data_IF_852193301368
#
_entry.id   IF_852193301368
#
_cell.length_a   1.000
_cell.length_b   1.000
_cell.length_c   1.000
_cell.angle_alpha   90.00
_cell.angle_beta   90.00
_cell.angle_gamma   90.00
#
_symmetry.space_group_name_H-M   'P 1'
#
loop_
_entity.id
_entity.type
_entity.pdbx_description
1 polymer ?
#
# COMPACT_ATOMS: atom_id res chain seq x y z
N UNK A 1 -32.19 62.79 -20.26
CA UNK A 1 -30.82 62.83 -20.80
C UNK A 1 -29.88 63.31 -19.85
N UNK A 2 -30.39 64.57 -19.82
CA UNK A 2 -29.53 65.51 -19.04
C UNK A 2 -28.62 65.28 -17.20
N UNK A 3 -29.38 65.03 -16.89
CA UNK A 3 -29.69 63.83 -15.17
C UNK A 3 -28.73 63.22 -15.17
N UNK A 4 -28.80 61.78 -16.47
CA UNK A 4 -27.75 61.18 -16.19
C UNK A 4 -26.12 61.87 -16.23
N UNK A 5 -26.05 62.32 -17.30
CA UNK A 5 -24.93 62.71 -17.77
C UNK A 5 -24.16 63.52 -16.31
N UNK A 6 -24.79 63.95 -16.14
CA UNK A 6 -24.29 65.09 -14.62
C UNK A 6 -23.86 64.72 -13.63
N UNK A 7 -24.23 63.07 -13.19
CA UNK A 7 -24.29 61.83 -12.29
C UNK A 7 -23.18 61.09 -12.49
N UNK A 8 -23.07 60.47 -13.74
CA UNK A 8 -21.96 60.16 -15.03
C UNK A 8 -20.59 61.30 -14.40
N UNK A 9 -20.71 62.31 -15.07
CA UNK A 9 -19.25 63.03 -14.67
C UNK A 9 -18.95 63.47 -13.34
N UNK A 10 -20.03 63.54 -12.11
CA UNK A 10 -19.62 63.56 -11.06
C UNK A 10 -19.10 62.52 -10.16
N UNK A 11 -19.52 61.38 -10.66
CA UNK A 11 -18.99 60.05 -10.05
C UNK A 11 -17.76 60.03 -10.57
N UNK A 12 -17.12 60.10 -11.70
CA UNK A 12 -15.81 59.87 -12.47
C UNK A 12 -14.78 61.28 -11.72
N UNK A 13 -15.51 62.40 -11.84
CA UNK A 13 -14.71 63.43 -10.87
C UNK A 13 -14.24 63.28 -9.29
N UNK A 14 -15.30 62.23 -8.80
CA UNK A 14 -14.86 61.69 -8.07
C UNK A 14 -13.86 60.48 -6.99
N UNK A 15 -13.87 60.01 -8.18
CA UNK A 15 -12.42 58.66 -8.48
C UNK A 15 -11.77 59.12 -8.76
N UNK A 16 -11.60 60.20 -10.10
CA UNK A 16 -10.48 61.36 -10.35
C UNK A 16 -9.59 61.86 -8.79
N UNK A 17 -10.49 62.27 -8.07
CA UNK A 17 -10.09 63.33 -6.97
C UNK A 17 -9.61 62.39 -6.11
N UNK A 18 -10.01 61.54 -5.54
CA UNK A 18 -9.28 59.64 -5.23
C UNK A 18 -7.85 59.33 -5.63
N UNK A 19 -7.96 59.11 -6.67
CA UNK A 19 -6.97 59.14 -7.45
C UNK A 19 -5.71 59.89 -6.97
N UNK A 20 -6.00 61.04 -7.37
CA UNK A 20 -4.86 61.93 -7.57
C UNK A 20 -4.84 62.57 -6.06
N UNK A 21 -5.90 61.59 -5.06
CA UNK A 21 -5.44 62.37 -3.00
C UNK A 21 -4.25 60.96 -2.91
N UNK A 22 -4.67 59.89 -3.48
CA UNK A 22 -3.89 58.86 -3.54
C UNK A 22 -2.38 58.59 -3.82
N UNK A 23 -2.50 59.38 -5.09
CA UNK A 23 -0.91 59.80 -5.74
C UNK A 23 -0.37 60.78 -5.13
N UNK A 24 -0.87 61.48 -4.87
CA UNK A 24 -0.37 62.89 -3.87
C UNK A 24 -0.13 62.34 -2.34
N UNK A 25 -0.75 61.27 -1.74
CA UNK A 25 -0.05 60.62 -0.61
C UNK A 25 0.93 60.23 -0.63
N UNK A 26 0.87 59.47 -1.59
CA UNK A 26 2.58 58.30 -1.89
C UNK A 26 3.53 58.18 -3.22
N UNK A 27 3.05 59.91 -3.44
CA UNK A 27 4.20 60.36 -4.39
C UNK A 27 5.44 60.09 -4.45
N UNK A 28 5.60 59.98 -3.36
CA UNK A 28 7.44 59.52 -2.59
C UNK A 28 7.16 58.39 -2.81
N UNK A 29 6.50 57.48 -2.98
CA UNK A 29 6.67 55.81 -2.91
C UNK A 29 7.44 55.48 -4.42
N UNK A 30 6.04 56.04 -5.52
CA UNK A 30 6.01 56.20 -6.85
C UNK A 30 7.71 56.83 -7.59
N UNK A 31 7.74 57.93 -6.56
CA UNK A 31 9.04 58.54 -7.60
C UNK A 31 10.38 57.44 -7.22
N UNK A 32 10.14 57.15 -5.85
CA UNK A 32 11.01 56.43 -5.37
C UNK A 32 11.19 54.91 -6.99
N UNK A 33 10.30 54.25 -6.80
CA UNK A 33 9.95 53.06 -7.54
C UNK A 33 9.84 53.14 -8.89
N UNK A 34 10.53 54.19 -9.44
CA UNK A 34 10.47 55.39 -10.88
C UNK A 34 11.86 55.23 -10.80
N UNK A 35 12.71 56.20 -9.84
CA UNK A 35 14.08 55.88 -9.72
C UNK A 35 15.17 54.94 -9.40
N UNK A 36 14.31 53.91 -9.04
CA UNK A 36 14.62 52.15 -9.18
C UNK A 36 14.79 51.98 -10.56
N UNK A 37 13.40 51.72 -11.20
CA UNK A 37 13.35 51.09 -12.16
C UNK A 37 14.46 51.45 -13.21
N UNK A 38 14.80 52.93 -13.28
CA UNK A 38 15.58 53.72 -14.18
C UNK A 38 16.54 53.29 -13.88
N UNK A 39 17.71 53.22 -12.53
CA UNK A 39 18.77 52.74 -11.95
C UNK A 39 18.74 51.30 -12.34
N UNK A 40 17.74 50.35 -12.57
CA UNK A 40 17.90 49.05 -12.85
C UNK A 40 18.15 48.96 -14.46
N UNK A 41 17.13 49.72 -15.27
CA UNK A 41 17.50 49.76 -16.53
C UNK A 41 18.94 50.34 -17.02
N UNK A 42 19.18 51.36 -16.54
CA UNK A 42 20.55 51.67 -16.56
C UNK A 42 22.14 50.62 -15.98
N UNK A 43 21.05 50.31 -15.11
CA UNK A 43 22.43 49.05 -14.72
C UNK A 43 22.18 47.78 -15.93
N UNK A 44 21.24 47.47 -16.65
CA UNK A 44 20.80 46.68 -17.07
C UNK A 44 21.66 46.71 -18.80
N UNK A 45 21.59 48.01 -19.56
CA UNK A 45 21.31 48.31 -20.37
C UNK A 45 23.66 49.12 -20.64
N UNK A 46 23.89 49.31 -19.49
CA UNK A 46 25.27 49.32 -19.27
C UNK A 46 26.23 48.74 -18.90
N UNK A 47 25.89 47.53 -18.53
CA UNK A 47 27.05 46.41 -18.02
C UNK A 47 26.51 45.10 -18.40
N UNK A 48 27.15 44.69 -19.41
CA UNK A 48 27.65 43.41 -20.15
C UNK A 48 27.87 42.06 -19.37
N UNK A 49 28.38 42.69 -18.41
CA UNK A 49 28.89 41.24 -17.10
C UNK A 49 27.74 41.72 -16.16
N UNK A 50 27.09 42.72 -15.93
CA UNK A 50 26.04 42.66 -14.95
C UNK A 50 24.28 42.02 -15.41
N UNK A 51 24.21 41.91 -16.80
CA UNK A 51 23.35 41.10 -17.04
C UNK A 51 22.73 39.66 -16.92
N UNK A 52 24.34 39.12 -16.85
CA UNK A 52 24.44 37.59 -16.72
C UNK A 52 24.09 37.68 -15.32
N UNK A 53 24.36 38.43 -14.30
CA UNK A 53 24.35 37.46 -13.19
C UNK A 53 22.41 37.70 -12.52
N UNK A 54 21.87 39.20 -13.48
CA UNK A 54 20.31 39.25 -13.03
C UNK A 54 19.77 37.85 -13.57
N UNK A 55 20.23 37.39 -15.15
CA UNK A 55 19.48 36.11 -15.81
C UNK A 55 20.14 34.74 -15.28
N UNK A 56 21.33 34.81 -14.40
CA UNK A 56 21.40 33.80 -13.09
C UNK A 56 20.79 33.53 -12.25
N UNK A 57 20.07 34.55 -11.37
CA UNK A 57 19.19 34.58 -10.29
C UNK A 57 18.14 34.18 -10.59
N UNK A 58 17.21 34.94 -11.82
CA UNK A 58 15.90 34.92 -12.42
C UNK A 58 16.26 33.20 -12.80
N UNK A 59 17.04 32.63 -12.98
CA UNK A 59 16.66 31.72 -13.49
C UNK A 59 16.90 30.55 -12.15
N UNK A 60 18.17 30.86 -11.60
CA UNK A 60 18.49 30.06 -10.17
C UNK A 60 17.07 29.98 -9.28
N UNK A 61 16.14 30.95 -9.09
CA UNK A 61 14.94 30.99 -8.63
C UNK A 61 13.61 30.44 -9.28
N UNK A 62 13.86 30.72 -10.60
CA UNK A 62 12.83 30.01 -11.15
C UNK A 62 13.28 28.28 -11.27
N UNK A 63 14.72 27.72 -11.22
CA UNK A 63 14.56 26.58 -10.78
C UNK A 63 14.24 25.89 -9.86
N UNK A 64 14.89 27.05 -8.73
CA UNK A 64 14.51 26.34 -7.55
C UNK A 64 12.97 26.31 -7.15
N UNK A 65 11.61 27.14 -7.76
CA UNK A 65 10.47 26.86 -7.37
C UNK A 65 10.26 25.47 -8.71
N UNK A 66 10.80 25.72 -9.93
CA UNK A 66 10.31 24.52 -10.88
C UNK A 66 10.49 23.31 -10.14
N UNK A 67 11.83 22.94 -9.16
CA UNK A 67 11.82 22.13 -8.52
C UNK A 67 11.25 21.59 -7.33
N UNK A 68 10.71 22.62 -6.57
CA UNK A 68 10.00 22.62 -5.37
C UNK A 68 8.52 21.42 -6.46
N UNK A 69 8.07 21.87 -7.25
CA UNK A 69 6.52 22.27 -7.90
C UNK A 69 7.01 20.55 -8.75
N UNK A 70 7.88 20.23 -8.98
CA UNK A 70 8.45 18.60 -9.38
C UNK A 70 8.25 18.46 -8.54
N UNK A 71 9.01 17.94 -7.26
CA UNK A 71 8.90 17.33 -6.17
C UNK A 71 7.28 16.73 -5.52
N UNK A 72 6.44 17.47 -5.73
CA UNK A 72 4.94 17.19 -4.96
C UNK A 72 4.35 16.86 -6.42
N UNK A 73 4.91 17.61 -7.35
CA UNK A 73 4.09 16.60 -9.06
C UNK A 73 4.01 15.27 -8.96
N UNK A 74 5.40 15.18 -8.86
CA UNK A 74 6.21 13.57 -8.64
C UNK A 74 5.73 12.84 -7.56
N UNK A 75 5.04 13.26 -6.37
CA UNK A 75 4.65 12.33 -5.18
C UNK A 75 3.13 12.21 -5.40
N UNK A 76 2.10 12.84 -6.39
CA UNK A 76 0.81 12.55 -6.51
C UNK A 76 1.14 11.49 -7.38
N UNK A 77 2.17 11.91 -8.55
CA UNK A 77 1.94 10.99 -9.95
C UNK A 77 2.33 9.43 -8.97
N UNK A 78 3.33 9.46 -8.24
CA UNK A 78 4.02 8.48 -7.58
C UNK A 78 2.47 7.57 -7.38
N UNK A 79 2.03 7.99 -6.27
CA UNK A 79 1.11 7.12 -5.48
C UNK A 79 -0.14 6.77 -6.52
N UNK A 80 -0.39 7.51 -8.33
CA UNK A 80 -1.37 7.29 -8.58
C UNK A 80 -0.90 6.30 -9.57
N UNK A 81 0.63 5.87 -10.17
CA UNK A 81 1.29 4.99 -10.47
C UNK A 81 1.63 3.42 -9.53
N UNK A 82 1.42 3.36 -8.03
CA UNK A 82 1.82 2.65 -7.31
C UNK A 82 0.33 2.05 -7.53
N UNK A 83 -0.80 2.44 -7.18
CA UNK A 83 -2.42 2.04 -7.03
C UNK A 83 -2.03 1.51 -8.50
N UNK A 84 -2.19 2.06 -9.58
CA UNK A 84 -2.22 1.06 -11.12
C UNK A 84 -1.04 0.02 -10.83
N UNK A 85 0.02 -0.11 -10.56
CA UNK A 85 0.82 -1.22 -9.96
C UNK A 85 0.12 -2.17 -9.52
N UNK A 86 0.02 -1.63 -8.38
CA UNK A 86 -0.98 -2.47 -7.19
C UNK A 86 -2.02 -3.44 -7.76
N UNK A 87 -3.00 -2.49 -9.01
CA UNK A 87 -4.02 -3.32 -9.35
C UNK A 87 -4.06 -4.59 -10.65
N UNK A 88 -2.90 -3.90 -11.40
CA UNK A 88 -2.26 -4.77 -12.12
C UNK A 88 -1.62 -5.73 -11.54
N UNK A 89 -1.06 -5.88 -10.59
CA UNK A 89 -0.58 -6.99 -9.86
C UNK A 89 -1.65 -8.22 -9.34
N UNK A 90 -2.53 -7.10 -8.98
CA UNK A 90 -3.51 -8.34 -8.46
C UNK A 90 -4.30 -8.96 -9.50
N UNK A 91 -4.34 -8.56 -10.58
CA UNK A 91 -4.92 -8.79 -12.23
C UNK A 91 -3.58 -10.26 -12.28
N UNK A 92 -2.38 -9.80 -12.84
CA UNK A 92 -1.90 -10.96 -12.92
C UNK A 92 -1.36 -12.00 -12.16
N UNK A 93 -1.66 -11.72 -10.63
CA UNK A 93 -1.63 -12.76 -9.46
C UNK A 93 -2.74 -13.80 -9.82
N UNK A 94 -4.04 -13.02 -10.55
CA UNK A 94 -5.44 -14.07 -10.62
C UNK A 94 -5.27 -14.86 -11.71
N UNK A 95 -4.50 -14.69 -13.05
CA UNK A 95 -3.62 -15.34 -13.76
C UNK A 95 -3.05 -16.50 -13.41
N UNK A 96 -2.01 -16.52 -12.78
CA UNK A 96 -1.07 -17.14 -12.50
C UNK A 96 -1.47 -18.95 -12.04
N UNK A 97 -0.91 -19.77 -12.33
CA UNK A 97 -0.99 -21.46 -12.71
C UNK A 97 -1.47 -22.09 -10.74
N UNK A 98 -1.01 -21.40 -9.76
CA UNK A 98 -1.38 -21.18 -8.78
C UNK A 98 -3.15 -20.98 -8.39
N UNK A 99 -3.55 -19.87 -9.00
CA UNK A 99 -4.81 -19.56 -9.08
C UNK A 99 -5.49 -20.24 -9.32
N UNK A 100 -5.14 -21.70 -10.52
CA UNK A 100 -6.22 -22.29 -11.54
C UNK A 100 -6.12 -23.61 -10.32
N UNK A 101 -7.34 -24.59 -10.67
CA UNK A 101 -7.73 -26.56 -10.33
C UNK A 101 -7.58 -26.70 -11.55
N UNK A 102 -6.67 -27.76 -11.41
CA UNK A 102 -7.06 -28.77 -12.80
C UNK A 102 -7.99 -29.47 -12.27
N UNK A 103 -9.15 -30.19 -12.74
CA UNK A 103 -10.25 -30.90 -12.88
C UNK A 103 -9.42 -31.96 -14.03
N UNK A 104 -9.18 -33.20 -13.52
CA UNK A 104 -9.11 -34.65 -14.45
C UNK A 104 -10.33 -35.35 -14.87
N UNK A 105 -11.23 -35.11 -15.46
CA UNK A 105 -12.39 -35.90 -15.71
C UNK A 105 -11.62 -37.18 -16.23
N UNK A 106 -12.06 -38.58 -15.64
CA UNK A 106 -11.74 -39.89 -15.22
C UNK A 106 -12.99 -40.30 -16.61
N UNK A 107 -12.52 -40.33 -18.09
CA UNK A 107 -13.53 -41.18 -18.90
C UNK A 107 -13.96 -40.45 -19.69
N UNK A 108 -13.74 -39.18 -20.72
CA UNK A 108 -14.00 -40.13 -22.28
C UNK A 108 -12.66 -38.44 -22.75
N UNK A 109 -12.65 -39.34 -23.89
CA UNK A 109 -11.60 -38.33 -25.04
C UNK A 109 -12.20 -37.31 -25.47
N UNK A 110 -12.20 -36.41 -24.56
CA UNK A 110 -11.74 -34.50 -25.28
C UNK A 110 -10.35 -34.36 -24.45
N UNK A 111 -9.72 -33.91 -25.29
CA UNK A 111 -8.68 -32.94 -25.46
C UNK A 111 -8.37 -31.80 -24.59
N UNK A 112 -9.32 -31.04 -23.95
CA UNK A 112 -9.18 -29.84 -23.17
C UNK A 112 -9.05 -30.27 -21.40
N UNK A 113 -7.77 -29.71 -20.89
CA UNK A 113 -7.51 -29.65 -19.62
C UNK A 113 -8.92 -28.42 -19.09
N UNK A 114 -9.64 -28.58 -18.65
CA UNK A 114 -10.43 -27.45 -17.93
C UNK A 114 -9.81 -26.52 -16.97
N UNK A 115 -8.85 -25.84 -16.82
CA UNK A 115 -8.51 -24.76 -15.76
C UNK A 115 -9.72 -24.45 -15.05
N UNK A 116 -10.08 -24.27 -13.90
CA UNK A 116 -11.19 -23.70 -13.30
C UNK A 116 -10.02 -22.64 -12.07
N UNK A 117 -10.68 -21.38 -12.48
CA UNK A 117 -9.74 -20.40 -11.10
C UNK A 117 -10.02 -20.92 -9.97
N UNK A 118 -9.66 -20.91 -8.91
CA UNK A 118 -9.76 -21.32 -7.27
C UNK A 118 -9.38 -20.20 -6.88
N UNK A 119 -8.55 -18.97 -6.80
CA UNK A 119 -8.27 -17.74 -6.06
C UNK A 119 -8.31 -16.72 -7.32
N UNK A 120 -8.88 -15.28 -6.59
CA UNK A 120 -8.88 -14.19 -7.13
C UNK A 120 -8.21 -12.98 -6.14
N UNK A 121 -8.00 -11.78 -6.16
CA UNK A 121 -7.33 -11.25 -5.09
C UNK A 121 -8.06 -9.91 -5.73
N UNK A 122 -8.73 -9.09 -4.26
CA UNK A 122 -9.09 -7.65 -4.49
C UNK A 122 -7.91 -6.81 -3.81
N UNK A 123 -7.76 -5.86 -4.78
CA UNK A 123 -6.48 -4.75 -4.24
C UNK A 123 -7.40 -4.30 -2.74
N UNK A 124 -6.96 -4.09 -1.84
CA UNK A 124 -6.65 -2.86 -0.83
C UNK A 124 -6.09 -2.66 -0.25
N UNK A 125 -6.54 -0.83 0.22
CA UNK A 125 -5.41 -0.41 1.42
C UNK A 125 -5.18 -0.19 2.77
N UNK A 126 -4.35 -0.09 3.67
CA UNK A 126 -4.38 -0.22 4.85
C UNK A 126 -5.19 1.50 5.75
N UNK A 127 -6.09 1.58 5.87
CA UNK A 127 -6.71 2.79 6.74
C UNK A 127 -6.07 3.02 8.06
N UNK A 128 -5.73 1.73 8.71
CA UNK A 128 -5.14 1.81 10.50
C UNK A 128 -4.87 0.20 10.23
N UNK A 129 -3.67 0.64 11.24
CA UNK A 129 -2.75 -0.48 11.34
C UNK A 129 -2.19 -0.61 13.24
N UNK A 130 -2.21 -1.49 13.51
CA UNK A 130 -1.58 -1.79 14.84
C UNK A 130 -0.66 -2.79 15.18
N UNK A 131 0.89 -2.84 15.71
CA UNK A 131 2.05 -3.40 15.11
C UNK A 131 2.62 -3.87 16.85
N UNK A 132 2.57 -3.15 17.86
CA UNK A 132 3.13 -2.86 19.11
C UNK A 132 2.30 -4.15 20.22
N UNK A 133 1.37 -4.45 19.92
CA UNK A 133 0.32 -5.00 20.91
C UNK A 133 -0.04 -6.25 21.27
N UNK A 134 -0.33 -6.58 22.27
CA UNK A 134 0.08 -8.12 22.17
C UNK A 134 -1.40 -8.85 20.84
N UNK A 135 -2.25 -8.45 20.63
CA UNK A 135 -3.28 -8.28 19.12
C UNK A 135 -3.80 -6.90 18.49
N UNK A 136 -3.20 -7.59 17.55
CA UNK A 136 -2.57 -6.29 16.37
C UNK A 136 -3.85 -6.94 15.56
N UNK A 137 -4.20 -5.91 14.73
CA UNK A 137 -5.20 -5.98 13.96
C UNK A 137 -5.31 -4.64 12.52
N UNK A 138 -5.14 -5.16 11.69
CA UNK A 138 -5.41 -3.78 10.40
C UNK A 138 -6.91 -3.92 10.05
N UNK A 139 -6.97 -2.37 9.18
CA UNK A 139 -8.33 -2.03 9.03
C UNK A 139 -7.70 -1.96 7.27
N UNK A 140 -8.81 -2.23 6.72
CA UNK A 140 -8.70 -2.17 5.34
C UNK A 140 -10.14 -1.42 4.72
N UNK A 141 -9.72 -0.36 3.50
CA UNK A 141 -10.79 0.24 2.88
C UNK A 141 -11.97 -0.31 1.89
N UNK A 142 -11.58 -2.00 2.35
CA UNK A 142 -12.72 -3.06 1.62
C UNK A 142 -13.67 -3.50 2.11
N UNK A 143 -14.63 -3.34 2.48
CA UNK A 143 -15.94 -4.33 2.71
C UNK A 143 -16.44 -5.36 2.30
N UNK A 144 -17.75 -5.98 2.27
CA UNK A 144 -18.71 -6.63 1.97
C UNK A 144 -19.11 -6.03 0.37
N UNK A 145 -19.22 -4.73 -0.03
CA UNK A 145 -19.58 -4.14 -1.15
C UNK A 145 -18.67 -4.85 -2.13
N UNK A 146 -17.55 -4.84 -1.83
CA UNK A 146 -16.12 -4.92 -2.47
C UNK A 146 -15.89 -7.08 -2.99
N UNK A 147 -16.86 -7.62 -2.05
CA UNK A 147 -16.73 -8.80 -2.16
C UNK A 147 -16.19 -9.25 -0.46
N UNK A 148 -15.25 -8.39 -0.09
CA UNK A 148 -14.41 -8.95 1.14
C UNK A 148 -15.94 -9.64 2.08
N UNK A 149 -15.12 -10.92 2.72
CA UNK A 149 -16.10 -11.90 3.68
C UNK A 149 -14.80 -12.06 4.44
N UNK A 150 -15.82 -12.74 5.50
CA UNK A 150 -15.31 -13.08 6.78
C UNK A 150 -14.61 -14.49 6.55
N UNK A 151 -13.05 -14.82 6.93
CA UNK A 151 -11.80 -15.93 6.47
C UNK A 151 -11.58 -16.03 5.63
N UNK A 152 -11.30 -14.52 4.88
CA UNK A 152 -10.79 -14.44 3.29
C UNK A 152 -9.23 -14.37 4.18
N UNK A 153 -8.23 -14.71 3.68
CA UNK A 153 -6.78 -14.68 3.66
C UNK A 153 -6.58 -13.44 2.97
N UNK A 154 -5.55 -12.75 3.47
CA UNK A 154 -4.85 -11.50 3.49
C UNK A 154 -3.27 -11.27 3.14
N UNK A 155 -2.86 -10.88 1.73
CA UNK A 155 -1.43 -10.74 1.90
C UNK A 155 -0.87 -9.65 1.22
N UNK A 156 0.28 -9.44 1.25
CA UNK A 156 1.32 -8.55 1.48
C UNK A 156 1.63 -8.72 -0.18
N UNK A 157 2.49 -7.71 -0.67
CA UNK A 157 3.06 -7.91 -2.19
C UNK A 157 4.77 -9.02 -1.57
N UNK A 158 4.81 -9.24 -0.36
CA UNK A 158 6.24 -10.04 -0.09
C UNK A 158 5.91 -11.09 0.96
N UNK A 159 4.52 -11.33 1.39
CA UNK A 159 4.07 -12.53 2.35
C UNK A 159 2.95 -12.44 2.97
N UNK A 160 2.43 -13.22 3.78
CA UNK A 160 1.06 -12.89 4.26
C UNK A 160 1.07 -12.11 5.47
N UNK A 161 -0.01 -11.19 5.24
CA UNK A 161 -0.77 -10.48 6.64
C UNK A 161 -1.78 -11.08 7.30
N UNK A 162 -2.20 -11.98 7.39
CA UNK A 162 -3.28 -12.76 8.13
C UNK A 162 -4.46 -12.97 7.54
N UNK A 163 -5.96 -12.73 8.29
CA UNK A 163 -7.39 -12.97 7.64
C UNK A 163 -8.39 -12.59 8.32
N UNK A 164 -9.38 -11.85 7.17
CA UNK A 164 -9.92 -11.31 7.96
C UNK A 164 -10.94 -11.83 9.15
N UNK A 165 -11.52 -11.35 10.15
CA UNK A 165 -12.43 -11.53 11.27
C UNK A 165 -13.56 -10.97 11.05
N UNK A 166 -13.95 -9.45 10.50
CA UNK A 166 -15.08 -8.72 10.38
C UNK A 166 -14.70 -8.17 9.09
N UNK A 167 -16.28 -7.72 8.78
CA UNK A 167 -16.54 -6.75 7.90
C UNK A 167 -17.85 -6.17 7.85
N UNK A 168 -17.57 -4.94 6.99
CA UNK A 168 -18.99 -3.66 7.00
C UNK A 168 -19.25 -3.92 5.37
N UNK A 169 -20.16 -3.10 4.94
CA UNK A 169 -20.32 -2.49 4.16
C UNK A 169 -18.99 -1.76 3.06
N UNK A 170 -18.12 -1.76 3.91
CA UNK A 170 -17.30 -0.51 3.15
C UNK A 170 -15.35 -0.94 3.61
N UNK A 171 -15.93 -1.72 5.07
CA UNK A 171 -14.76 -1.69 5.64
C UNK A 171 -13.73 -2.93 6.14
N UNK A 172 -13.02 -3.40 6.49
CA UNK A 172 -12.86 -5.38 6.66
C UNK A 172 -11.71 -4.58 8.22
N UNK A 173 -11.96 -5.35 9.18
CA UNK A 173 -10.41 -6.00 10.06
C UNK A 173 -10.36 -7.17 10.24
N UNK A 174 -8.83 -7.45 9.48
CA UNK A 174 -7.80 -8.25 9.68
C UNK A 174 -7.07 -8.35 10.95
N UNK A 175 -7.15 -9.56 11.22
CA UNK A 175 -6.05 -10.74 12.58
C UNK A 175 -5.45 -10.68 11.60
N UNK A 176 -4.27 -10.24 12.29
CA UNK A 176 -2.63 -10.12 11.27
C UNK A 176 -1.87 -11.88 12.07
N UNK A 177 -0.60 -11.83 11.25
CA UNK A 177 0.17 -12.55 12.06
C UNK A 177 0.55 -12.11 13.58
N UNK A 178 0.92 -11.05 13.63
CA UNK A 178 1.34 -10.49 14.72
C UNK A 178 -0.03 -10.59 15.76
N UNK A 179 -0.64 -11.55 16.37
CA UNK A 179 -2.19 -11.29 17.09
C UNK A 179 -1.33 -12.88 17.74
N UNK A 180 -1.57 -13.04 19.32
CA UNK A 180 -0.89 -14.19 19.80
C UNK A 180 -2.25 -15.67 19.76
N UNK A 181 -3.58 -15.36 19.34
CA UNK A 181 -4.15 -16.46 18.87
C UNK A 181 -4.37 -16.68 17.32
N UNK A 182 -3.49 -16.38 16.62
CA UNK A 182 -3.39 -16.72 15.33
C UNK A 182 -2.25 -17.59 14.99
N UNK A 183 -2.51 -18.94 14.73
CA UNK A 183 -1.94 -20.39 14.57
C UNK A 183 -2.29 -20.79 12.60
N UNK A 184 -1.22 -20.74 12.09
CA UNK A 184 -0.86 -20.55 10.89
C UNK A 184 -0.38 -22.12 10.06
N UNK A 185 -0.75 -22.81 9.57
CA UNK A 185 -0.37 -24.18 9.02
C UNK A 185 1.15 -23.49 8.29
N UNK A 186 2.18 -24.11 8.54
CA UNK A 186 3.53 -23.53 7.41
C UNK A 186 4.22 -24.83 6.86
N UNK A 187 4.41 -24.82 6.06
CA UNK A 187 5.70 -25.46 5.49
C UNK A 187 7.24 -24.87 5.49
N UNK A 188 8.36 -25.72 5.50
CA UNK A 188 9.71 -25.38 4.43
C UNK A 188 9.39 -25.87 3.30
N UNK A 189 9.87 -24.90 2.67
CA UNK A 189 9.67 -24.62 0.90
C UNK A 189 10.51 -26.07 0.56
N UNK A 190 11.79 -26.42 0.75
CA UNK A 190 12.79 -27.11 0.59
C UNK A 190 12.63 -28.51 0.92
N UNK A 191 11.93 -28.54 2.01
CA UNK A 191 11.66 -30.15 2.82
C UNK A 191 10.47 -30.57 2.82
N UNK A 192 9.32 -29.74 2.46
CA UNK A 192 8.13 -30.00 2.79
C UNK A 192 7.67 -30.51 4.21
N UNK A 193 8.90 -29.93 5.34
CA UNK A 193 8.07 -29.99 6.60
C UNK A 193 7.21 -29.10 7.24
N UNK A 194 6.00 -29.57 7.79
CA UNK A 194 4.99 -28.91 8.42
C UNK A 194 4.95 -28.43 9.66
N UNK A 195 4.63 -27.26 9.95
CA UNK A 195 4.68 -26.88 11.57
C UNK A 195 3.83 -25.68 11.45
N UNK A 196 3.50 -25.16 12.95
CA UNK A 196 2.21 -23.90 13.32
C UNK A 196 3.41 -23.00 13.31
N UNK A 197 2.56 -21.74 12.87
CA UNK A 197 3.55 -20.65 12.88
C UNK A 197 2.60 -19.82 14.09
N UNK A 198 3.28 -19.23 15.11
CA UNK A 198 2.80 -18.50 15.94
C UNK A 198 3.42 -17.19 16.02
N UNK A 199 2.54 -15.99 17.21
CA UNK A 199 3.59 -14.56 17.29
C UNK A 199 3.13 -14.30 19.29
N UNK A 200 4.50 -14.96 19.80
CA UNK A 200 4.27 -14.76 21.16
C UNK A 200 4.48 -13.29 21.72
N UNK A 201 4.26 -12.58 20.93
CA UNK A 201 4.44 -10.95 21.00
C UNK A 201 5.95 -10.57 21.18
N UNK A 202 6.37 -9.30 21.38
CA UNK A 202 7.21 -8.29 21.10
C UNK A 202 8.12 -7.80 19.95
N UNK A 203 9.02 -8.12 19.21
CA UNK A 203 9.69 -7.54 17.87
C UNK A 203 8.64 -8.27 16.69
N UNK A 204 8.14 -7.36 16.24
CA UNK A 204 7.14 -7.62 14.99
C UNK A 204 8.03 -8.41 13.85
N UNK A 205 8.85 -8.39 13.77
CA UNK A 205 9.62 -8.67 12.73
C UNK A 205 10.01 -10.82 12.89
N UNK A 206 9.80 -11.27 14.03
CA UNK A 206 10.09 -12.48 14.41
C UNK A 206 9.17 -12.74 14.93
N UNK A 207 8.98 -14.28 14.50
CA UNK A 207 7.75 -15.18 14.69
C UNK A 207 8.32 -16.48 15.13
N UNK A 208 7.47 -17.50 15.69
CA UNK A 208 8.10 -18.90 15.79
C UNK A 208 7.14 -20.24 15.30
N UNK A 209 8.12 -20.91 15.14
CA UNK A 209 7.63 -22.39 14.49
C UNK A 209 7.33 -23.07 15.68
N UNK A 210 6.62 -23.94 15.74
CA UNK A 210 6.26 -25.18 16.50
C UNK A 210 5.74 -26.81 16.04
N UNK A 211 6.40 -27.27 16.20
CA UNK A 211 5.32 -28.84 15.82
C UNK A 211 6.35 -29.57 14.66
N UNK A 212 7.27 -28.57 14.08
CA UNK A 212 8.00 -29.22 13.05
C UNK A 212 9.06 -30.56 13.49
N UNK A 213 9.03 -31.33 12.46
CA UNK A 213 9.84 -32.79 13.35
C UNK A 213 11.24 -32.69 13.32
N UNK A 214 11.97 -33.02 14.35
CA UNK A 214 13.40 -32.64 14.33
C UNK A 214 14.28 -33.56 13.73
N UNK A 215 14.12 -34.64 13.09
CA UNK A 215 13.94 -36.22 11.95
C UNK A 215 14.59 -35.32 10.22
N UNK A 216 13.98 -34.14 9.91
CA UNK A 216 14.39 -33.32 8.99
C UNK A 216 14.88 -32.58 8.92
N UNK A 217 16.12 -32.10 8.02
CA UNK A 217 17.23 -31.34 7.94
C UNK A 217 16.57 -29.95 7.70
N UNK A 218 17.09 -29.42 8.65
CA UNK A 218 16.46 -27.82 8.88
C UNK A 218 17.73 -27.12 8.39
N UNK A 219 17.48 -25.60 7.74
CA UNK A 219 18.90 -25.08 7.75
C UNK A 219 18.48 -23.37 7.65
N UNK A 220 19.40 -22.46 8.38
CA UNK A 220 19.11 -21.18 8.50
C UNK A 220 18.94 -20.53 6.88
N UNK A 221 18.07 -19.79 6.86
CA UNK A 221 17.47 -19.14 5.31
C UNK A 221 16.78 -20.00 4.65
N UNK A 222 16.53 -21.34 5.35
CA UNK A 222 15.15 -21.94 4.30
C UNK A 222 13.85 -20.97 4.51
N UNK A 223 12.95 -20.96 3.65
CA UNK A 223 12.12 -20.29 3.54
C UNK A 223 11.12 -20.94 3.88
N UNK A 224 10.08 -20.38 4.12
CA UNK A 224 8.87 -20.91 5.07
C UNK A 224 7.45 -20.77 4.26
N UNK A 225 6.47 -21.21 4.03
CA UNK A 225 5.12 -20.78 3.00
C UNK A 225 4.26 -21.47 3.86
N UNK A 226 3.48 -20.94 3.50
CA UNK A 226 1.76 -21.48 3.67
C UNK A 226 1.54 -22.87 3.49
N UNK A 227 1.03 -23.75 3.83
CA UNK A 227 1.14 -25.40 4.08
C UNK A 227 -0.02 -25.99 2.71
N UNK A 228 -1.24 -25.02 2.98
CA UNK A 228 -2.54 -25.11 1.96
C UNK A 228 -3.18 -26.17 2.63
N UNK A 229 -3.09 -26.60 3.80
CA UNK A 229 -3.72 -27.34 4.34
C UNK A 229 -5.17 -26.99 5.11
N UNK A 230 -4.64 -25.27 5.27
CA UNK A 230 -5.95 -24.62 5.60
C UNK A 230 -6.76 -23.74 4.16
N UNK A 231 -8.28 -24.07 4.38
CA UNK A 231 -9.05 -23.41 3.67
C UNK A 231 -8.93 -21.89 3.07
N UNK A 232 -8.38 -21.55 4.39
CA UNK A 232 -8.35 -19.95 3.91
C UNK A 232 -7.41 -19.71 3.52
N UNK A 233 -5.87 -20.37 3.53
CA UNK A 233 -5.03 -19.59 3.00
C UNK A 233 -4.52 -20.85 1.75
N UNK A 234 -4.33 -19.85 0.58
CA UNK A 234 -3.71 -20.69 -0.32
C UNK A 234 -2.11 -20.86 -0.10
N UNK A 235 -1.97 -22.45 -0.36
CA UNK A 235 -0.53 -22.80 -0.47
C UNK A 235 0.49 -22.29 -1.09
N UNK A 236 1.64 -22.03 -0.98
CA UNK A 236 2.98 -21.26 -1.49
C UNK A 236 2.86 -19.95 -0.81
N UNK A 237 2.28 -19.40 -0.01
CA UNK A 237 2.40 -17.75 -0.04
C UNK A 237 3.48 -18.06 1.08
N UNK A 238 4.48 -16.76 1.20
CA UNK A 238 5.43 -16.36 1.28
C UNK A 238 5.21 -16.08 3.05
N UNK A 239 6.17 -16.94 4.36
CA UNK A 239 5.66 -16.56 5.46
C UNK A 239 7.26 -15.93 6.10
N UNK A 240 8.30 -16.34 5.45
CA UNK A 240 9.77 -15.79 6.13
C UNK A 240 10.51 -16.81 5.74
N UNK A 241 11.52 -16.37 6.41
CA UNK A 241 12.57 -17.45 6.83
C UNK A 241 13.21 -17.91 8.31
N UNK A 242 13.67 -18.82 8.47
CA UNK A 242 14.35 -19.45 9.06
C UNK A 242 16.12 -18.57 9.59
N UNK A 243 15.44 -18.19 11.22
CA UNK A 243 16.64 -17.44 11.88
C UNK A 243 17.66 -18.02 12.42
N UNK A 244 17.07 -19.31 13.30
CA UNK A 244 17.86 -19.98 14.62
C UNK A 244 16.65 -21.10 14.61
N UNK A 245 17.13 -21.91 15.00
CA UNK A 245 16.56 -23.66 15.60
C UNK A 245 16.85 -24.17 16.58
N UNK A 246 16.17 -24.92 17.56
CA UNK A 246 16.92 -25.47 18.47
C UNK A 246 16.03 -27.39 18.51
N UNK A 247 16.61 -28.06 18.54
CA UNK A 247 16.25 -29.27 18.77
C UNK A 247 15.74 -29.36 20.07
N UNK A 248 14.50 -30.03 20.12
CA UNK A 248 13.81 -30.47 21.46
C UNK A 248 14.15 -31.66 21.96
N UNK A 249 14.98 -32.38 22.63
CA UNK A 249 15.25 -33.71 23.02
C UNK A 249 13.50 -34.38 23.75
N UNK A 250 13.12 -33.35 24.24
CA UNK A 250 11.85 -34.32 25.05
C UNK A 250 10.53 -34.29 24.00
N UNK A 251 10.52 -33.30 23.05
CA UNK A 251 9.32 -33.45 22.27
C UNK A 251 10.05 -34.03 20.65
N UNK A 252 11.14 -34.01 20.61
CA UNK A 252 11.42 -34.75 18.88
C UNK A 252 11.35 -33.72 17.76
N UNK A 253 10.91 -32.10 17.93
CA UNK A 253 10.28 -30.99 17.52
C UNK A 253 11.67 -29.97 17.49
N UNK A 254 11.32 -28.91 16.18
CA UNK A 254 12.27 -28.11 16.39
C UNK A 254 11.34 -26.73 17.19
N UNK A 255 12.24 -26.03 18.11
CA UNK A 255 12.22 -24.86 18.44
C UNK A 255 12.25 -23.71 17.28
N UNK A 256 11.74 -23.14 16.49
CA UNK A 256 12.35 -22.11 14.89
C UNK A 256 12.02 -20.86 15.76
N UNK A 257 12.49 -20.24 15.45
CA UNK A 257 12.47 -18.95 15.22
C UNK A 257 13.01 -18.03 14.00
N UNK A 258 12.09 -17.26 13.33
CA UNK A 258 12.13 -16.93 11.94
C UNK A 258 11.82 -15.92 11.66
N UNK A 259 12.56 -14.64 10.65
CA UNK A 259 12.20 -13.32 10.40
C UNK A 259 11.09 -13.79 9.23
N UNK A 260 9.86 -12.92 9.21
CA UNK A 260 8.96 -12.23 8.58
C UNK A 260 9.12 -12.03 6.71
N UNK A 261 8.69 -12.37 6.26
CA UNK A 261 9.01 -11.97 4.55
C UNK A 261 8.76 -10.15 4.51
N UNK A 262 7.78 -10.05 5.18
CA UNK A 262 6.97 -8.83 4.82
C UNK A 262 6.98 -7.62 6.01
N UNK A 263 7.35 -6.46 5.61
CA UNK A 263 7.58 -5.21 7.21
C UNK A 263 6.34 -4.74 7.01
N UNK A 264 5.37 -5.20 7.77
CA UNK A 264 4.20 -4.76 8.50
C UNK A 264 4.41 -3.60 9.19
N UNK A 265 5.23 -2.58 9.44
CA UNK A 265 5.53 -1.46 9.66
C UNK A 265 4.82 -0.25 8.32
N UNK A 266 5.65 -0.87 6.83
CA UNK A 266 5.87 -0.52 6.17
C UNK A 266 4.51 -0.23 5.25
N UNK A 267 3.62 -1.17 5.58
CA UNK A 267 2.52 -1.80 4.85
C UNK A 267 1.36 -0.81 4.58
N UNK A 268 1.06 -0.28 3.20
CA UNK A 268 0.16 0.52 3.04
C UNK A 268 -0.51 -0.70 1.93
N UNK A 269 -0.08 -1.32 0.93
CA UNK A 269 -1.52 -2.26 0.13
C UNK A 269 -1.28 -3.56 0.20
N UNK A 270 -2.26 -4.46 -0.06
CA UNK A 270 -2.77 -5.40 -0.38
C UNK A 270 -3.64 -6.17 -0.44
N UNK A 271 -3.24 -7.02 -0.56
CA UNK A 271 -4.42 -7.84 -1.89
C UNK A 271 -5.21 -9.06 -0.36
N UNK A 272 -6.80 -9.00 -0.56
CA UNK A 272 -7.50 -9.84 -0.20
C UNK A 272 -8.03 -11.24 -1.18
N UNK A 273 -7.56 -12.50 -0.71
CA UNK A 273 -7.50 -13.58 -1.38
C UNK A 273 -9.27 -14.08 -1.29
N UNK A 274 -9.46 -14.20 -2.28
CA UNK A 274 -11.13 -15.24 -2.45
C UNK A 274 -10.57 -16.01 -2.94
N UNK A 275 -11.69 -17.16 -2.13
CA UNK A 275 -11.51 -18.53 -2.35
C UNK A 275 -13.04 -18.92 -3.08
N UNK A 276 -12.63 -19.23 -4.36
CA UNK A 276 -14.48 -19.64 -5.18
C UNK A 276 -14.88 -20.13 -4.94
N UNK A 277 -13.98 -21.41 -4.66
CA UNK A 277 -14.95 -22.98 -3.97
C UNK A 277 -15.13 -22.87 -2.65
N UNK A 278 -14.97 -21.78 -1.70
CA UNK A 278 -14.94 -21.78 -0.36
C UNK A 278 -16.19 -22.70 0.22
N UNK A 279 -17.87 -21.83 -0.35
CA UNK A 279 -18.76 -22.35 0.03
C UNK A 279 -19.22 -24.15 -0.10
N UNK A 280 -19.10 -24.20 -1.46
CA UNK A 280 -18.49 -26.24 -1.58
C UNK A 280 -18.05 -26.72 -0.52
N UNK A 281 -16.57 -25.94 -0.40
CA UNK A 281 -15.73 -26.92 1.00
C UNK A 281 -16.50 -26.74 2.13
N UNK A 282 -17.24 -25.33 2.36
CA UNK A 282 -18.16 -25.61 4.14
C UNK A 282 -19.01 -26.41 3.87
N UNK A 283 -19.76 -27.02 3.02
CA UNK A 283 -20.69 -27.59 2.98
C UNK A 283 -20.21 -29.13 3.09
N UNK A 284 -19.03 -29.75 2.76
CA UNK A 284 -18.73 -30.77 2.90
C UNK A 284 -17.96 -31.29 4.31
N UNK A 285 -17.91 -30.07 4.65
CA UNK A 285 -17.17 -30.24 5.77
C UNK A 285 -18.35 -30.26 7.14
N UNK A 286 -19.10 -28.98 7.17
CA UNK A 286 -20.38 -29.57 7.68
C UNK A 286 -21.25 -31.01 7.46
N UNK A 287 -21.61 -31.73 6.41
CA UNK A 287 -21.83 -32.73 6.15
C UNK A 287 -21.00 -33.87 7.28
N UNK A 288 -19.61 -33.39 7.71
CA UNK A 288 -19.15 -35.01 7.99
C UNK A 288 -19.02 -34.15 9.83
N UNK A 289 -19.57 -33.15 9.97
CA UNK A 289 -19.37 -32.66 11.34
C UNK A 289 -20.85 -32.91 12.00
N UNK A 290 -21.47 -33.49 11.61
CA UNK A 290 -23.71 -33.77 11.93
C UNK A 290 -23.37 -35.16 11.72
N UNK A 291 -21.94 -36.52 11.84
CA UNK A 291 -21.89 -37.40 11.62
C UNK A 291 -21.27 -37.76 13.36
#
# INVERSE_FOLDING_TARGET
>A
MTKFYLLLQKEIKEKMNNLIRFLKRYYFIFLFLLLEGVAIYLISCNSYHQGSAIVNFANNIAGSVYEQSNKITKYFYLASVNKALSKENAMLRSQIENSYVKFTEKEMQVEDTIYKQRFTFIEATVISKSINKSNNYFMLNKGVSNGVMKDMCVITPNGLLGSVVNATSNFSIVMTVLHQDTKIAVKNKRTQATGTMIWEGGDYRVGQIKEMPSSIPLKKGDTLVTSGYSRNYPEGIEVGYVKTFTKDPSTGFFNIEFEFSADYNKLEYVYVVKNLFKVEQDLLEKSIADE
#
